data_IF_473360580166
#
_entry.id   IF_473360580166
#
_cell.length_a   1.000
_cell.length_b   1.000
_cell.length_c   1.000
_cell.angle_alpha   90.00
_cell.angle_beta   90.00
_cell.angle_gamma   90.00
#
_symmetry.space_group_name_H-M   'P 1'
#
loop_
_entity.id
_entity.type
_entity.pdbx_description
1 polymer ?
#
# COMPACT_ATOMS: atom_id res chain seq x y z
N UNK A 1 0.53 35.58 37.69
CA UNK A 1 0.40 36.82 36.61
C UNK A 1 1.37 36.17 35.10
N UNK A 2 2.25 35.80 35.38
CA UNK A 2 2.79 35.70 34.02
C UNK A 2 2.04 34.62 33.71
N UNK A 3 2.06 32.85 34.42
CA UNK A 3 1.21 31.86 33.22
C UNK A 3 -0.01 32.22 32.97
N UNK A 4 -0.87 33.02 33.77
CA UNK A 4 -2.23 33.60 33.02
C UNK A 4 -2.48 34.71 31.50
N UNK A 5 -0.68 35.02 31.43
CA UNK A 5 -0.68 36.01 30.41
C UNK A 5 -0.14 35.49 29.53
N UNK A 6 0.34 34.21 29.44
CA UNK A 6 1.37 33.18 28.15
C UNK A 6 -0.18 32.57 27.89
N UNK A 7 -1.09 31.55 28.86
CA UNK A 7 -2.56 31.06 28.29
C UNK A 7 -3.29 32.09 27.62
N UNK A 8 -3.22 33.21 28.08
CA UNK A 8 -4.37 33.97 27.36
C UNK A 8 -4.02 34.57 25.59
N UNK A 9 -2.50 34.86 25.62
CA UNK A 9 -1.97 35.01 24.43
C UNK A 9 -2.46 33.81 23.09
N UNK A 10 -1.60 32.79 23.93
CA UNK A 10 -2.08 31.38 23.45
C UNK A 10 -3.96 31.33 22.26
N UNK A 11 -4.91 31.47 23.85
CA UNK A 11 -5.94 31.71 23.48
C UNK A 11 -6.17 32.63 22.17
N UNK A 12 -5.50 33.87 22.46
CA UNK A 12 -6.13 34.95 21.39
C UNK A 12 -5.05 34.45 19.97
N UNK A 13 -4.10 34.23 19.72
CA UNK A 13 -2.98 33.57 18.44
C UNK A 13 -3.79 32.14 18.11
N UNK A 14 -4.45 31.47 18.63
CA UNK A 14 -5.32 30.34 18.23
C UNK A 14 -6.66 30.66 17.77
N UNK A 15 -7.70 31.41 18.26
CA UNK A 15 -8.63 32.12 17.73
C UNK A 15 -9.03 33.63 17.69
N UNK A 16 -8.15 33.76 16.85
CA UNK A 16 -7.97 35.44 16.60
C UNK A 16 -9.18 36.00 15.63
N UNK A 17 -8.90 34.77 14.50
CA UNK A 17 -9.99 34.69 13.42
C UNK A 17 -11.89 34.60 13.64
N UNK A 18 -12.13 33.68 15.29
CA UNK A 18 -12.95 33.75 15.99
C UNK A 18 -13.81 35.44 16.33
N UNK A 19 -12.53 35.89 17.03
CA UNK A 19 -12.67 37.12 17.17
C UNK A 19 -13.23 38.41 16.85
N UNK A 20 -12.45 38.06 15.87
CA UNK A 20 -12.50 38.98 14.47
C UNK A 20 -14.37 39.03 14.03
N UNK A 21 -14.25 37.87 13.53
CA UNK A 21 -15.92 37.39 13.04
C UNK A 21 -16.83 37.67 14.00
N UNK A 22 -16.63 37.82 15.64
CA UNK A 22 -17.48 38.07 16.42
C UNK A 22 -17.85 39.14 16.91
N UNK A 23 -16.53 40.39 16.73
CA UNK A 23 -16.47 41.67 16.89
C UNK A 23 -17.40 42.10 15.24
N UNK A 24 -17.29 41.71 14.21
CA UNK A 24 -17.98 41.69 13.36
C UNK A 24 -19.20 41.71 12.95
N UNK A 25 -19.88 40.56 13.13
CA UNK A 25 -21.55 40.13 13.95
C UNK A 25 -21.63 41.42 15.13
N UNK A 26 -21.32 41.65 16.06
CA UNK A 26 -21.80 42.51 17.30
C UNK A 26 -22.14 43.85 16.15
N UNK A 27 -20.98 44.93 15.46
CA UNK A 27 -21.03 45.91 14.64
C UNK A 27 -21.94 45.40 13.51
N UNK A 28 -22.63 44.77 12.86
CA UNK A 28 -23.69 44.52 12.21
C UNK A 28 -25.05 44.88 13.03
N UNK A 29 -24.68 43.99 13.84
CA UNK A 29 -26.13 43.98 15.21
C UNK A 29 -26.70 45.61 15.62
N UNK A 30 -25.03 46.19 15.92
CA UNK A 30 -25.10 47.38 16.80
C UNK A 30 -26.12 48.16 15.74
N UNK A 31 -25.51 48.31 13.88
CA UNK A 31 -25.87 49.26 13.21
C UNK A 31 -27.13 48.96 12.54
N UNK A 32 -27.66 47.59 12.45
CA UNK A 32 -28.91 47.26 12.29
C UNK A 32 -30.04 47.14 13.35
N UNK A 33 -29.82 47.05 14.75
CA UNK A 33 -30.63 47.74 15.67
C UNK A 33 -30.77 49.28 15.83
N UNK A 34 -29.94 50.09 15.58
CA UNK A 34 -30.44 51.36 15.37
C UNK A 34 -31.05 52.23 14.23
N UNK A 35 -31.14 51.09 13.28
CA UNK A 35 -31.81 51.17 11.98
C UNK A 35 -33.12 50.45 12.13
N UNK A 36 -33.50 49.65 12.99
CA UNK A 36 -34.69 48.81 13.25
C UNK A 36 -35.37 49.22 14.28
N UNK A 37 -35.23 49.89 15.07
CA UNK A 37 -35.68 50.28 16.34
C UNK A 37 -37.30 51.14 15.87
N UNK A 38 -37.61 51.67 14.90
CA UNK A 38 -38.82 52.21 14.94
C UNK A 38 -39.54 50.78 14.09
N UNK A 39 -39.08 49.95 13.81
CA UNK A 39 -39.78 48.42 12.87
C UNK A 39 -39.96 47.35 13.52
N UNK A 40 -40.97 46.84 13.28
CA UNK A 40 -41.60 45.43 13.66
C UNK A 40 -40.15 44.19 13.75
N UNK A 41 -39.18 44.55 13.32
CA UNK A 41 -37.91 43.50 13.31
C UNK A 41 -37.18 43.16 14.75
N UNK A 42 -38.11 43.94 15.90
CA UNK A 42 -36.92 43.97 17.36
C UNK A 42 -37.28 42.80 17.91
N UNK A 43 -38.11 42.19 17.93
CA UNK A 43 -38.44 40.82 18.29
C UNK A 43 -37.54 39.64 17.94
N UNK A 44 -36.55 40.21 16.45
CA UNK A 44 -35.68 38.86 15.98
C UNK A 44 -34.21 39.54 16.02
N UNK A 45 -34.49 40.60 16.39
CA UNK A 45 -32.64 41.52 16.83
C UNK A 45 -32.96 41.74 18.72
N UNK A 46 -33.05 40.50 19.52
CA UNK A 46 -33.11 40.61 20.86
C UNK A 46 -31.73 39.88 21.05
N UNK A 47 -31.51 40.97 21.93
CA UNK A 47 -30.16 40.51 22.70
C UNK A 47 -29.76 38.69 23.36
N UNK A 48 -30.82 38.30 23.36
CA UNK A 48 -30.48 36.81 23.72
C UNK A 48 -30.31 36.04 22.75
N UNK A 49 -30.79 36.45 21.38
CA UNK A 49 -30.93 36.04 20.07
C UNK A 49 -29.35 36.09 19.69
N UNK A 50 -28.98 37.14 19.60
CA UNK A 50 -27.02 37.19 19.22
C UNK A 50 -26.27 36.81 20.69
N UNK A 51 -26.64 36.40 21.23
CA UNK A 51 -25.53 35.84 22.37
C UNK A 51 -25.67 34.36 22.08
N UNK A 52 -26.74 33.71 21.94
CA UNK A 52 -27.32 32.40 21.51
C UNK A 52 -26.22 32.04 19.96
N UNK A 53 -26.46 33.15 19.24
CA UNK A 53 -25.52 32.55 18.17
C UNK A 53 -24.41 33.12 18.03
N UNK A 54 -23.44 33.78 18.56
CA UNK A 54 -22.27 34.01 18.99
C UNK A 54 -21.73 32.55 19.62
N UNK A 55 -22.34 32.29 21.10
CA UNK A 55 -22.04 30.58 21.43
C UNK A 55 -22.06 29.41 20.63
N UNK A 56 -23.04 29.61 19.53
CA UNK A 56 -22.98 28.89 18.38
C UNK A 56 -22.02 28.43 17.81
N UNK A 57 -21.27 30.01 17.50
CA UNK A 57 -20.14 29.89 16.55
C UNK A 57 -19.22 29.32 16.89
N UNK A 58 -19.21 30.55 18.48
CA UNK A 58 -17.62 29.48 19.64
C UNK A 58 -17.62 27.93 19.36
N UNK A 59 -18.81 27.66 19.70
CA UNK A 59 -18.50 26.02 19.87
C UNK A 59 -18.38 25.31 18.08
N UNK A 60 -19.23 25.68 17.28
CA UNK A 60 -18.43 25.00 15.86
C UNK A 60 -16.69 25.53 15.44
N UNK A 61 -16.57 26.49 16.00
CA UNK A 61 -14.87 26.76 15.85
C UNK A 61 -14.01 26.20 16.24
N UNK A 62 -14.76 25.84 17.78
CA UNK A 62 -13.92 25.33 18.85
C UNK A 62 -13.93 23.96 18.26
N UNK A 63 -14.59 23.13 18.20
CA UNK A 63 -15.22 22.15 17.37
C UNK A 63 -13.86 21.63 15.48
N UNK A 64 -14.01 22.69 15.08
CA UNK A 64 -13.49 22.71 13.95
C UNK A 64 -11.79 22.62 14.19
N UNK A 65 -10.94 23.68 15.28
CA UNK A 65 -9.62 23.78 15.77
C UNK A 65 -9.29 22.12 16.57
N UNK A 66 -10.30 21.83 17.11
CA UNK A 66 -10.13 20.58 17.78
C UNK A 66 -10.03 19.03 16.76
N UNK A 67 -10.38 19.40 15.97
CA UNK A 67 -10.79 18.10 14.55
C UNK A 67 -9.21 17.96 14.11
N UNK A 68 -8.91 19.01 13.75
CA UNK A 68 -7.04 19.52 13.26
C UNK A 68 -5.94 18.77 14.01
N UNK A 69 -6.31 19.30 15.00
CA UNK A 69 -5.46 18.83 15.82
C UNK A 69 -5.59 16.95 16.40
N UNK A 70 -6.80 16.48 16.20
CA UNK A 70 -7.23 15.20 16.92
C UNK A 70 -6.36 14.38 15.61
N UNK A 71 -6.61 14.61 14.30
CA UNK A 71 -6.94 14.30 13.18
C UNK A 71 -4.27 14.06 13.25
N UNK A 72 -3.91 15.41 13.09
CA UNK A 72 -2.73 15.61 13.84
C UNK A 72 -1.80 14.31 14.74
N UNK A 73 -2.57 13.94 15.65
CA UNK A 73 -2.62 13.43 16.89
C UNK A 73 -2.21 12.01 16.41
N UNK A 74 -3.94 12.01 15.68
CA UNK A 74 -4.15 10.55 15.23
C UNK A 74 -2.66 9.74 14.36
N UNK A 75 -2.87 10.58 13.12
CA UNK A 75 -1.29 10.43 12.02
C UNK A 75 -0.38 10.01 13.10
N UNK A 76 0.10 10.92 13.57
CA UNK A 76 1.63 11.14 14.65
C UNK A 76 1.60 9.97 14.73
N UNK A 77 0.75 9.03 15.81
CA UNK A 77 0.84 7.71 16.67
C UNK A 77 0.67 6.62 15.56
N UNK A 78 0.19 6.58 14.41
CA UNK A 78 0.35 6.08 13.25
C UNK A 78 1.45 5.90 12.68
N UNK A 79 1.64 6.72 12.73
CA UNK A 79 3.02 7.00 12.00
C UNK A 79 4.47 5.99 12.73
N UNK A 80 4.25 6.29 14.08
CA UNK A 80 4.64 5.36 15.25
C UNK A 80 4.63 3.91 15.32
N UNK A 81 3.02 3.55 15.29
CA UNK A 81 2.84 2.27 15.28
C UNK A 81 4.18 1.42 14.28
N UNK A 82 3.78 2.58 13.17
CA UNK A 82 4.31 1.53 11.49
C UNK A 82 5.74 1.71 11.82
N UNK A 83 6.34 2.69 12.65
CA UNK A 83 8.16 2.45 12.79
C UNK A 83 7.94 1.11 13.95
N UNK A 84 7.62 0.94 14.97
CA UNK A 84 7.41 -0.22 15.60
C UNK A 84 7.09 -1.42 14.60
N UNK A 85 6.01 -1.16 13.98
CA UNK A 85 5.86 -2.21 13.19
C UNK A 85 6.76 -3.00 12.55
N UNK A 86 7.76 -1.84 11.86
CA UNK A 86 8.91 -2.14 10.98
C UNK A 86 9.89 -2.75 11.66
N UNK A 87 10.50 -2.33 12.75
CA UNK A 87 11.35 -2.68 13.59
C UNK A 87 10.94 -3.82 14.10
N UNK A 88 9.92 -4.35 14.53
CA UNK A 88 9.51 -5.70 15.17
C UNK A 88 10.09 -6.94 14.04
N UNK A 89 9.13 -5.94 12.57
CA UNK A 89 9.39 -7.28 11.54
C UNK A 89 10.85 -7.44 10.57
N UNK A 90 11.49 -6.03 11.10
CA UNK A 90 12.90 -6.35 9.96
C UNK A 90 13.57 -7.38 10.26
N UNK A 91 13.90 -8.22 8.98
CA UNK A 91 14.55 -9.35 9.05
C UNK A 91 13.82 -10.29 9.01
N UNK A 92 12.27 -10.32 9.52
CA UNK A 92 11.72 -11.54 9.29
C UNK A 92 10.90 -11.48 8.45
N UNK A 93 11.11 -11.44 7.61
CA UNK A 93 10.46 -12.09 5.87
C UNK A 93 9.35 -11.67 5.88
N UNK A 94 8.18 -10.92 7.07
CA UNK A 94 6.96 -10.95 6.76
C UNK A 94 6.66 -9.20 5.82
N UNK A 95 6.18 -9.98 4.33
CA UNK A 95 6.47 -8.49 3.12
C UNK A 95 4.98 -8.01 3.40
N UNK A 96 3.86 -8.61 3.68
CA UNK A 96 2.23 -7.86 3.30
C UNK A 96 2.34 -6.72 4.46
N UNK A 97 3.10 -7.38 6.04
CA UNK A 97 2.95 -5.81 6.55
C UNK A 97 3.68 -4.72 5.97
N UNK A 98 4.77 -5.04 5.56
CA UNK A 98 5.54 -3.51 4.71
C UNK A 98 5.39 -2.93 4.03
N UNK A 99 4.38 -3.26 2.99
CA UNK A 99 3.41 -3.33 1.63
C UNK A 99 2.20 -2.63 2.71
N UNK A 100 1.44 -2.89 3.42
CA UNK A 100 0.83 -2.50 3.69
C UNK A 100 0.69 -1.12 4.74
N UNK A 101 1.71 -0.99 5.30
CA UNK A 101 2.61 0.02 6.05
C UNK A 101 3.04 1.11 4.98
N UNK A 102 3.63 1.06 3.75
CA UNK A 102 3.35 1.84 2.75
C UNK A 102 2.54 2.37 2.46
N UNK A 103 1.27 1.73 1.92
CA UNK A 103 0.25 2.27 1.49
C UNK A 103 -0.58 3.24 2.69
N UNK A 104 -0.01 2.69 3.64
CA UNK A 104 -0.64 3.68 4.92
C UNK A 104 0.41 5.36 4.69
N UNK A 105 1.94 5.14 4.83
CA UNK A 105 2.54 6.42 4.23
C UNK A 105 2.66 7.07 3.30
N UNK A 106 2.29 6.27 2.20
CA UNK A 106 2.04 7.34 0.73
C UNK A 106 0.35 7.66 0.52
N UNK A 107 -0.09 7.48 1.78
CA UNK A 107 -1.71 8.20 1.86
C UNK A 107 -1.36 9.48 2.55
N UNK A 108 -0.47 9.27 3.84
CA UNK A 108 -0.28 10.47 4.43
C UNK A 108 0.58 11.61 3.92
N UNK A 109 1.13 10.61 2.61
CA UNK A 109 2.67 12.35 1.57
C UNK A 109 2.20 12.81 1.46
N UNK A 110 0.57 12.31 0.29
CA UNK A 110 -0.14 13.18 -0.32
C UNK A 110 -1.20 14.39 0.69
N UNK A 111 -1.30 14.30 1.89
CA UNK A 111 -1.49 15.47 2.36
C UNK A 111 -0.94 16.37 2.60
N UNK A 112 -1.09 17.88 1.78
CA UNK A 112 -0.28 19.03 2.09
C UNK A 112 -0.69 19.86 3.43
N UNK A 113 -1.24 19.54 4.08
CA UNK A 113 -1.89 19.66 5.17
C UNK A 113 -0.57 19.59 6.15
N UNK A 114 0.06 18.76 6.15
CA UNK A 114 2.05 18.49 6.70
C UNK A 114 2.95 19.08 6.85
N UNK A 115 3.07 19.48 5.54
CA UNK A 115 4.18 20.13 4.85
C UNK A 115 5.14 21.20 6.31
N UNK A 116 4.76 21.61 6.54
CA UNK A 116 5.38 22.52 7.83
C UNK A 116 5.39 21.91 9.25
N UNK A 117 4.78 20.70 9.28
CA UNK A 117 5.16 20.41 10.74
C UNK A 117 5.93 19.17 11.35
N UNK A 118 6.07 18.39 12.34
CA UNK A 118 7.07 17.60 12.89
C UNK A 118 6.60 16.52 11.84
N UNK A 119 5.05 16.02 12.32
CA UNK A 119 4.78 14.74 11.31
C UNK A 119 5.41 14.71 9.47
N UNK A 120 5.19 15.97 9.07
CA UNK A 120 5.90 15.48 7.97
C UNK A 120 7.48 14.96 7.72
N UNK A 121 8.59 15.88 9.19
CA UNK A 121 9.29 15.32 9.36
C UNK A 121 9.52 13.87 9.34
N UNK A 122 8.52 13.46 10.42
CA UNK A 122 8.75 12.34 10.90
C UNK A 122 8.26 10.92 9.81
N UNK A 123 7.39 11.46 8.88
CA UNK A 123 7.05 10.89 8.09
C UNK A 123 8.13 10.56 6.59
N UNK A 124 8.95 11.89 7.00
CA UNK A 124 10.19 11.56 5.51
C UNK A 124 10.93 10.67 6.10
N UNK A 125 11.45 10.69 7.77
CA UNK A 125 12.36 10.11 8.44
C UNK A 125 12.10 8.26 8.51
N UNK A 126 11.08 8.19 8.83
CA UNK A 126 10.24 6.74 8.41
C UNK A 126 10.39 6.14 7.18
N UNK A 127 9.72 6.83 6.17
CA UNK A 127 9.92 6.54 4.56
C UNK A 127 11.82 6.35 4.46
N UNK A 128 12.40 7.18 4.70
CA UNK A 128 13.74 6.92 4.40
C UNK A 128 14.34 5.46 4.92
N UNK A 129 13.74 5.47 6.01
CA UNK A 129 14.30 4.37 6.59
C UNK A 129 13.93 2.87 6.49
N UNK A 130 12.48 2.97 5.74
CA UNK A 130 11.86 1.76 5.39
C UNK A 130 12.79 1.47 3.65
N UNK A 131 12.67 2.34 3.32
CA UNK A 131 13.69 2.15 1.92
C UNK A 131 14.91 2.03 1.85
N UNK A 132 15.61 2.35 2.76
CA UNK A 132 16.86 1.59 3.20
C UNK A 132 16.97 0.20 3.63
N UNK A 133 15.88 -0.41 3.91
CA UNK A 133 15.94 -1.89 4.45
C UNK A 133 16.47 -2.29 2.62
N UNK A 134 17.93 -2.44 2.80
CA UNK A 134 17.91 -3.86 1.90
C UNK A 134 16.86 -4.72 1.75
N UNK A 135 16.29 -4.74 0.60
CA UNK A 135 15.15 -6.02 1.27
C UNK A 135 15.69 -7.18 1.09
N UNK A 136 15.71 -7.91 2.16
CA UNK A 136 16.52 -9.65 2.16
C UNK A 136 15.22 -10.32 1.80
N UNK A 137 15.38 -10.29 0.10
CA UNK A 137 14.06 -11.35 0.01
C UNK A 137 14.25 -12.83 0.61
N UNK A 138 12.55 -12.66 0.81
CA UNK A 138 12.72 -13.95 1.14
C UNK A 138 13.30 -15.23 0.96
N UNK A 139 13.99 -15.88 1.58
CA UNK A 139 14.85 -17.30 1.16
C UNK A 139 13.52 -18.10 0.24
N UNK A 140 14.39 -18.78 -0.78
CA UNK A 140 13.68 -18.91 -1.60
C UNK A 140 12.31 -20.06 -1.18
N UNK A 141 12.91 -20.87 -0.37
CA UNK A 141 12.16 -21.97 0.70
C UNK A 141 11.09 -21.34 1.48
N UNK A 142 11.46 -20.21 2.13
CA UNK A 142 10.45 -19.23 2.71
C UNK A 142 9.06 -19.07 2.21
N UNK A 143 9.12 -18.35 0.65
CA UNK A 143 8.61 -18.05 -0.13
C UNK A 143 7.90 -19.01 -0.84
N UNK A 144 8.41 -20.18 -1.19
CA UNK A 144 7.69 -21.41 -1.44
C UNK A 144 6.84 -22.40 -0.39
N UNK A 145 7.39 -21.69 0.54
CA UNK A 145 6.39 -22.40 1.73
C UNK A 145 5.03 -21.41 1.99
N UNK A 146 5.36 -20.34 1.67
CA UNK A 146 4.24 -19.31 1.67
C UNK A 146 3.11 -19.58 1.29
N UNK A 147 3.42 -20.02 -0.30
CA UNK A 147 2.88 -20.64 -1.49
C UNK A 147 1.82 -21.52 -1.12
N UNK A 148 2.93 -22.58 -0.90
CA UNK A 148 2.33 -23.85 -0.71
C UNK A 148 1.08 -23.71 0.57
N UNK A 149 1.17 -23.12 1.90
CA UNK A 149 -0.10 -23.27 3.07
C UNK A 149 -0.96 -22.70 2.00
N UNK A 150 -0.88 -21.47 1.63
CA UNK A 150 -1.74 -20.92 1.06
C UNK A 150 -2.82 -21.01 0.05
N UNK A 151 -2.01 -21.87 -0.95
CA UNK A 151 -2.77 -22.26 -2.08
C UNK A 151 -3.45 -24.44 -1.29
N UNK A 152 -2.82 -24.58 -0.57
CA UNK A 152 -3.17 -26.23 0.13
C UNK A 152 -2.53 -27.09 -0.77
N UNK A 153 -1.11 -26.98 -1.00
CA UNK A 153 -0.32 -27.94 -2.33
C UNK A 153 0.57 -27.85 -1.36
N UNK A 154 1.16 -29.25 -1.49
CA UNK A 154 2.71 -29.50 -1.57
C UNK A 154 4.08 -28.55 -1.84
N UNK A 155 4.80 -28.34 -0.94
CA UNK A 155 5.69 -27.02 -1.82
C UNK A 155 6.50 -27.84 -2.59
N UNK A 156 6.71 -29.19 -2.62
CA UNK A 156 6.94 -29.98 -3.94
C UNK A 156 6.58 -29.41 -5.17
N UNK A 157 5.08 -29.10 -5.46
CA UNK A 157 4.61 -28.39 -6.65
C UNK A 157 4.63 -26.92 -6.70
N UNK A 158 5.91 -26.05 -5.84
CA UNK A 158 6.08 -25.04 -6.34
C UNK A 158 7.35 -24.49 -6.58
N UNK A 159 7.45 -23.75 -7.48
CA UNK A 159 8.44 -24.11 -8.26
C UNK A 159 8.71 -22.09 -8.29
N UNK A 160 10.03 -21.95 -8.30
CA UNK A 160 10.80 -21.05 -8.37
C UNK A 160 12.25 -20.80 -9.18
N UNK A 161 12.31 -19.57 -9.89
CA UNK A 161 13.24 -19.06 -10.46
C UNK A 161 13.38 -18.04 -10.79
N UNK A 162 14.71 -17.18 -10.72
CA UNK A 162 15.03 -15.85 -10.64
C UNK A 162 14.55 -15.27 -12.20
N UNK A 163 14.31 -14.07 -11.78
CA UNK A 163 13.92 -13.30 -13.33
C UNK A 163 15.40 -13.03 -14.15
N UNK A 164 15.72 -13.16 -15.57
CA UNK A 164 16.23 -13.26 -15.84
C UNK A 164 16.60 -12.03 -17.06
N UNK A 165 16.65 -10.57 -16.50
CA UNK A 165 16.66 -9.31 -17.01
C UNK A 165 17.04 -9.32 -18.37
N UNK A 166 18.38 -9.68 -18.65
CA UNK A 166 18.96 -9.89 -19.82
C UNK A 166 18.17 -10.56 -20.73
N UNK A 167 17.55 -11.50 -20.75
CA UNK A 167 16.67 -12.16 -21.76
C UNK A 167 15.29 -11.86 -21.58
N UNK A 168 15.58 -10.93 -21.09
CA UNK A 168 13.92 -10.33 -20.84
C UNK A 168 13.59 -9.23 -21.73
N UNK A 169 14.77 -8.44 -21.52
CA UNK A 169 15.54 -7.16 -22.38
C UNK A 169 16.03 -7.92 -24.16
N UNK A 170 16.32 -8.59 -24.14
CA UNK A 170 16.52 -8.88 -25.52
C UNK A 170 15.39 -9.37 -26.25
N UNK A 171 14.41 -9.92 -25.83
CA UNK A 171 13.17 -10.48 -26.65
C UNK A 171 12.17 -9.53 -25.97
N UNK A 172 12.55 -8.41 -25.92
CA UNK A 172 11.01 -7.18 -25.82
C UNK A 172 10.37 -7.53 -24.91
N UNK A 173 10.41 -8.29 -24.15
CA UNK A 173 9.16 -8.48 -22.94
C UNK A 173 9.31 -8.29 -21.11
N UNK A 174 8.67 -8.26 -20.63
CA UNK A 174 8.48 -7.67 -19.56
C UNK A 174 9.30 -8.52 -18.35
N UNK A 175 9.10 -9.75 -18.49
CA UNK A 175 10.42 -10.34 -17.51
C UNK A 175 10.34 -11.88 -18.33
N UNK A 176 11.44 -12.46 -18.17
CA UNK A 176 11.55 -13.91 -18.08
C UNK A 176 12.32 -14.79 -17.11
N UNK A 177 12.14 -15.88 -17.31
CA UNK A 177 12.17 -17.08 -16.20
C UNK A 177 12.53 -18.32 -16.92
N UNK A 178 13.73 -18.94 -16.16
CA UNK A 178 13.78 -20.43 -16.65
C UNK A 178 13.67 -21.88 -15.89
N UNK A 179 12.49 -22.27 -15.59
CA UNK A 179 12.17 -23.50 -14.73
C UNK A 179 12.93 -24.88 -15.27
N UNK A 180 13.85 -25.73 -14.63
CA UNK A 180 13.71 -27.10 -15.31
C UNK A 180 13.16 -28.07 -14.17
N UNK A 181 12.20 -28.95 -14.74
CA UNK A 181 11.47 -30.19 -14.14
C UNK A 181 12.57 -31.20 -14.04
N UNK A 182 12.33 -32.44 -13.65
CA UNK A 182 13.17 -33.58 -13.58
C UNK A 182 11.74 -34.64 -13.85
N UNK A 183 12.00 -35.63 -15.07
CA UNK A 183 11.26 -36.69 -15.37
C UNK A 183 10.50 -37.17 -14.38
N UNK A 184 11.49 -37.25 -13.64
CA UNK A 184 10.70 -38.11 -12.24
C UNK A 184 9.64 -37.22 -11.57
N UNK A 185 9.64 -36.09 -11.94
CA UNK A 185 8.66 -35.19 -11.44
C UNK A 185 7.33 -35.51 -12.54
N UNK A 186 7.95 -35.32 -13.75
CA UNK A 186 6.32 -35.50 -14.68
C UNK A 186 5.72 -37.04 -14.31
N UNK A 187 6.75 -37.78 -13.68
CA UNK A 187 6.02 -39.37 -13.82
C UNK A 187 5.21 -39.73 -12.32
N UNK A 188 5.64 -38.70 -11.47
CA UNK A 188 4.50 -38.45 -10.26
C UNK A 188 3.50 -37.42 -10.01
N UNK A 189 3.67 -36.58 -10.73
CA UNK A 189 2.35 -35.65 -11.07
C UNK A 189 0.86 -36.25 -11.37
N UNK A 190 -0.07 -35.88 -10.88
CA UNK A 190 -1.28 -36.12 -11.20
C UNK A 190 -1.78 -35.35 -12.02
N UNK A 191 -2.86 -35.27 -12.80
CA UNK A 191 -4.07 -34.83 -13.89
C UNK A 191 -4.44 -33.09 -13.25
N UNK A 192 -4.62 -33.65 -12.20
CA UNK A 192 -5.05 -32.39 -11.64
C UNK A 192 -4.65 -31.49 -10.85
N UNK A 193 -3.27 -32.06 -10.33
CA UNK A 193 -2.56 -31.50 -9.58
C UNK A 193 -2.09 -29.77 -9.95
N UNK A 194 -2.20 -29.23 -9.53
CA UNK A 194 -2.06 -27.57 -9.44
C UNK A 194 -0.53 -27.53 -8.72
N UNK A 195 0.13 -27.02 -10.01
CA UNK A 195 1.44 -26.19 -9.75
C UNK A 195 1.42 -25.04 -10.10
N UNK A 196 2.40 -24.15 -8.94
CA UNK A 196 2.78 -22.74 -8.62
C UNK A 196 3.99 -23.02 -9.40
N UNK A 197 4.31 -21.81 -10.28
CA UNK A 197 5.43 -21.04 -10.62
C UNK A 197 5.42 -19.76 -10.09
N UNK A 198 6.64 -19.58 -9.27
CA UNK A 198 6.92 -18.14 -8.54
C UNK A 198 8.40 -17.27 -9.28
N UNK A 199 8.13 -16.42 -9.27
CA UNK A 199 9.75 -15.41 -9.47
C UNK A 199 9.67 -13.97 -8.86
N UNK A 200 10.61 -13.16 -8.94
CA UNK A 200 10.73 -11.79 -8.10
C UNK A 200 11.14 -11.18 -9.35
N UNK A 201 10.37 -10.00 -9.73
CA UNK A 201 10.50 -8.98 -11.07
C UNK A 201 10.10 -7.65 -10.07
N UNK A 202 11.33 -6.81 -10.28
CA UNK A 202 11.38 -5.34 -9.64
C UNK A 202 10.73 -5.22 -8.75
N UNK A 203 11.73 -6.25 -7.29
CA UNK A 203 10.83 -6.77 -6.15
C UNK A 203 9.59 -7.10 -5.52
N UNK A 204 8.88 -7.56 -6.82
CA UNK A 204 7.85 -8.17 -6.96
C UNK A 204 7.46 -9.40 -6.83
N UNK A 205 6.75 -9.96 -6.20
CA UNK A 205 6.59 -11.35 -6.55
C UNK A 205 5.78 -11.57 -7.55
N UNK A 206 5.78 -12.71 -8.49
CA UNK A 206 5.16 -12.88 -9.88
C UNK A 206 4.78 -14.31 -9.39
N UNK A 207 3.48 -14.65 -9.04
CA UNK A 207 2.91 -16.21 -9.37
C UNK A 207 2.01 -16.45 -10.37
N UNK A 208 2.01 -17.41 -10.78
CA UNK A 208 1.24 -18.38 -11.55
C UNK A 208 0.92 -19.80 -11.69
N UNK A 209 0.10 -20.00 -12.15
CA UNK A 209 -0.27 -21.51 -12.01
C UNK A 209 -0.58 -22.40 -13.54
N UNK A 210 -0.68 -23.77 -13.42
CA UNK A 210 -0.95 -24.62 -14.28
C UNK A 210 -1.77 -26.03 -13.39
N UNK A 211 -2.13 -26.80 -14.19
CA UNK A 211 -2.30 -28.17 -14.20
C UNK A 211 -1.47 -29.23 -14.51
N UNK A 212 -1.31 -30.13 -13.77
CA UNK A 212 -0.32 -31.91 -14.29
C UNK A 212 -0.51 -31.49 -15.05
N UNK A 213 -1.77 -31.77 -16.01
CA UNK A 213 -2.53 -32.33 -17.26
C UNK A 213 -2.15 -31.18 -18.30
N UNK A 214 -1.89 -30.14 -18.40
CA UNK A 214 -1.69 -29.39 -18.97
C UNK A 214 -0.09 -29.35 -18.72
N UNK A 215 0.36 -29.28 -18.17
CA UNK A 215 2.09 -29.39 -17.97
C UNK A 215 2.51 -30.57 -19.19
N UNK A 216 1.70 -31.54 -18.37
CA UNK A 216 2.29 -32.77 -19.36
C UNK A 216 2.53 -32.11 -21.06
N UNK A 217 0.99 -31.90 -21.30
CA UNK A 217 1.20 -31.40 -22.10
C UNK A 217 1.75 -30.50 -23.33
N UNK A 218 2.30 -29.62 -22.46
CA UNK A 218 3.62 -28.49 -22.81
C UNK A 218 5.02 -29.47 -22.63
N UNK A 219 4.94 -30.28 -21.74
CA UNK A 219 6.30 -31.20 -21.89
C UNK A 219 7.28 -31.74 -23.33
N UNK A 220 5.81 -32.05 -24.17
CA UNK A 220 6.11 -32.74 -25.60
C UNK A 220 6.80 -31.73 -26.54
N UNK A 221 6.70 -30.25 -25.96
CA UNK A 221 7.09 -29.44 -27.20
C UNK A 221 8.32 -28.37 -26.47
N UNK A 222 8.40 -28.65 -25.21
CA UNK A 222 9.42 -27.71 -24.63
C UNK A 222 10.69 -28.32 -24.93
N UNK A 223 12.10 -27.87 -25.07
CA UNK A 223 13.40 -28.39 -24.82
C UNK A 223 13.36 -29.09 -23.65
N UNK A 224 14.49 -30.47 -23.72
CA UNK A 224 15.02 -31.58 -22.77
C UNK A 224 16.67 -31.45 -23.29
N UNK A 225 17.48 -31.81 -22.05
CA UNK A 225 18.18 -32.25 -21.86
C UNK A 225 18.37 -33.24 -20.83
N UNK A 226 19.65 -33.49 -20.94
CA UNK A 226 19.71 -35.27 -20.12
C UNK A 226 20.75 -34.32 -18.95
N UNK A 227 20.24 -34.80 -17.69
CA UNK A 227 21.35 -34.65 -16.52
C UNK A 227 21.62 -35.82 -15.85
N UNK A 228 23.03 -35.36 -15.10
CA UNK A 228 23.70 -36.81 -14.68
C UNK A 228 22.80 -37.21 -13.25
N UNK A 229 22.35 -36.17 -13.20
CA UNK A 229 21.54 -36.37 -11.67
C UNK A 229 19.68 -37.05 -11.64
N UNK A 230 19.95 -36.61 -12.63
CA UNK A 230 17.70 -36.79 -12.94
C UNK A 230 17.64 -37.69 -14.29
N UNK A 231 18.65 -37.87 -14.95
CA UNK A 231 18.45 -38.45 -16.50
C UNK A 231 17.91 -37.59 -17.76
N UNK A 232 16.82 -37.23 -17.30
CA UNK A 232 16.26 -36.19 -18.17
C UNK A 232 15.51 -35.23 -17.76
N UNK A 233 15.59 -33.81 -17.80
CA UNK A 233 15.14 -32.29 -17.47
C UNK A 233 14.72 -31.86 -18.58
N UNK A 234 13.58 -30.95 -18.08
CA UNK A 234 12.36 -30.51 -19.41
C UNK A 234 13.31 -28.66 -18.89
N UNK A 235 13.02 -28.14 -19.59
CA UNK A 235 13.37 -26.34 -19.95
C UNK A 235 12.31 -25.88 -20.48
N UNK A 236 11.47 -25.10 -19.42
CA UNK A 236 10.50 -23.87 -19.70
C UNK A 236 11.20 -22.62 -19.83
N UNK A 237 11.25 -21.93 -20.50
CA UNK A 237 11.75 -20.68 -20.41
C UNK A 237 10.22 -19.69 -20.70
N UNK A 238 9.74 -19.14 -19.78
CA UNK A 238 8.57 -18.78 -19.53
C UNK A 238 8.54 -16.94 -19.14
N UNK A 239 7.83 -16.44 -20.17
CA UNK A 239 8.13 -14.90 -20.07
C UNK A 239 6.50 -14.40 -20.16
N UNK A 240 6.31 -13.08 -19.78
CA UNK A 240 4.81 -12.31 -19.78
C UNK A 240 5.47 -11.27 -20.87
N UNK A 241 4.55 -10.59 -21.50
CA UNK A 241 4.67 -9.32 -22.53
C UNK A 241 3.78 -8.60 -21.93
N UNK A 242 4.12 -7.06 -22.05
CA UNK A 242 3.41 -6.39 -21.86
C UNK A 242 1.49 -6.55 -22.25
N UNK A 243 1.04 -6.56 -22.36
CA UNK A 243 -0.41 -7.22 -22.52
C UNK A 243 -0.99 -8.05 -21.94
N UNK A 244 -0.04 -8.74 -20.75
CA UNK A 244 0.01 -9.71 -19.76
C UNK A 244 -0.37 -11.09 -20.29
N UNK A 245 -0.11 -11.81 -21.70
CA UNK A 245 0.17 -12.81 -22.15
C UNK A 245 0.82 -13.75 -21.67
N UNK A 246 0.90 -14.81 -21.29
CA UNK A 246 2.25 -15.79 -20.87
C UNK A 246 2.51 -16.58 -22.58
N UNK A 247 4.02 -16.48 -22.71
CA UNK A 247 4.41 -17.62 -23.84
C UNK A 247 5.92 -18.56 -23.09
N UNK A 248 5.71 -19.34 -23.57
CA UNK A 248 7.49 -20.11 -24.22
C UNK A 248 8.04 -19.20 -25.03
N UNK A 249 9.55 -19.36 -24.70
CA UNK A 249 10.64 -18.11 -25.45
C UNK A 249 10.90 -19.19 -26.62
N UNK A 250 11.64 -19.73 -26.62
CA UNK A 250 12.21 -20.66 -27.72
C UNK A 250 11.44 -21.01 -28.68
N UNK A 251 10.10 -21.65 -27.82
CA UNK A 251 9.45 -22.41 -28.82
C UNK A 251 8.19 -21.55 -29.66
N UNK A 252 8.42 -19.94 -28.98
CA UNK A 252 7.52 -18.99 -29.58
C UNK A 252 5.54 -19.39 -28.57
N UNK A 253 5.72 -20.45 -28.04
CA UNK A 253 4.40 -21.10 -27.96
C UNK A 253 3.60 -20.18 -26.75
N UNK A 254 2.38 -19.69 -27.04
CA UNK A 254 1.19 -18.92 -25.95
C UNK A 254 0.91 -20.12 -24.77
N UNK A 255 1.19 -19.96 -23.64
CA UNK A 255 0.52 -20.53 -22.74
C UNK A 255 -0.49 -20.57 -22.07
N UNK A 256 -1.73 -19.54 -22.62
CA UNK A 256 -3.28 -19.40 -22.55
C UNK A 256 -3.38 -21.01 -22.63
N UNK A 257 -3.29 -21.64 -24.06
CA UNK A 257 -3.90 -22.44 -24.31
C UNK A 257 -3.15 -23.91 -23.35
N UNK A 258 -2.21 -23.50 -22.17
CA UNK A 258 -1.84 -24.69 -21.58
C UNK A 258 -2.63 -24.12 -19.90
N UNK A 259 -3.81 -23.74 -19.84
CA UNK A 259 -3.64 -22.63 -18.95
C UNK A 259 -3.33 -21.97 -18.01
N UNK A 260 -1.81 -21.38 -18.58
CA UNK A 260 -1.70 -20.59 -17.38
C UNK A 260 -2.11 -19.36 -16.60
N UNK A 261 -2.15 -18.88 -15.71
CA UNK A 261 -2.68 -17.98 -15.18
C UNK A 261 -2.24 -17.34 -13.77
N UNK A 262 -2.02 -15.89 -13.54
CA UNK A 262 -1.79 -15.23 -12.55
C UNK A 262 -2.81 -16.04 -11.36
N UNK A 263 -2.13 -16.48 -10.12
CA UNK A 263 -2.41 -16.68 -8.77
C UNK A 263 -2.81 -14.77 -7.97
N UNK A 264 -4.14 -15.11 -7.86
CA UNK A 264 -4.29 -13.60 -6.94
C UNK A 264 -4.36 -14.02 -5.66
#
# INVERSE_FOLDING_TARGET
MKIVVESLKEFIQRYWGLIICEILIVIIYVCFYTCSRDSNFEIIISPEILATLLVGIAAIYSWFVNRYDREYEKNLQMLKDIDEINAYYDGKGVYSVKEACFEHINKLEKNTAYEDTFLKTYLNYISEKIENVDVKLPGVEELKRKYAIHNQIDSKYVKYSKNYVEIAENNGVSWATWYSLSETFFKEIKDEQRVIFLTIVDQKEVAFETTGKKLCELKEKVKTRNSKRYNKVYDFYIAKNEKGCYFEIEKKLELEKYNFKDIN
#
